data_IF_174451761275
#
_entry.id   IF_174451761275
#
_cell.length_a   1.000
_cell.length_b   1.000
_cell.length_c   1.000
_cell.angle_alpha   90.00
_cell.angle_beta   90.00
_cell.angle_gamma   90.00
#
_symmetry.space_group_name_H-M   'P 1'
#
loop_
_entity.id
_entity.type
_entity.pdbx_description
1 polymer ?
#
# COMPACT_ATOMS: atom_id res chain seq x y z
N UNK A 1 9.45 -24.98 -19.42
CA UNK A 1 8.29 -23.98 -19.78
C UNK A 1 8.70 -22.94 -19.45
N UNK A 2 9.23 -21.91 -20.10
CA UNK A 2 8.91 -20.40 -19.85
C UNK A 2 7.93 -19.87 -19.65
N UNK A 3 7.67 -19.20 -18.64
CA UNK A 3 6.31 -18.90 -17.85
C UNK A 3 6.44 -17.62 -18.56
N UNK A 4 5.43 -16.53 -19.25
CA UNK A 4 5.90 -15.46 -20.05
C UNK A 4 5.85 -14.26 -19.15
N UNK A 5 5.44 -14.97 -17.82
CA UNK A 5 5.33 -13.84 -17.03
C UNK A 5 5.74 -14.67 -15.20
N UNK A 6 6.19 -13.83 -14.64
CA UNK A 6 6.84 -13.92 -13.37
C UNK A 6 5.73 -13.14 -12.10
N UNK A 7 4.68 -13.86 -11.40
CA UNK A 7 4.10 -13.02 -10.46
C UNK A 7 4.39 -13.20 -9.05
N UNK A 8 4.41 -12.01 -7.83
CA UNK A 8 4.42 -12.70 -7.29
C UNK A 8 3.59 -11.44 -5.86
N UNK A 9 3.39 -12.33 -4.62
CA UNK A 9 2.06 -11.83 -3.64
C UNK A 9 2.57 -11.41 -2.39
N UNK A 10 2.76 -10.25 -1.77
CA UNK A 10 3.30 -10.09 -0.35
C UNK A 10 1.80 -9.04 0.20
N UNK A 11 1.94 -9.74 1.42
CA UNK A 11 1.19 -9.10 2.49
C UNK A 11 1.92 -8.83 4.18
N UNK A 12 2.16 -7.30 3.79
CA UNK A 12 2.36 -6.98 5.31
C UNK A 12 1.20 -6.28 6.04
N UNK A 13 1.70 -6.47 7.62
CA UNK A 13 0.52 -5.72 8.59
C UNK A 13 1.72 -4.10 8.44
N UNK A 14 0.24 -2.75 8.56
CA UNK A 14 0.55 -1.66 8.97
C UNK A 14 -0.12 -0.88 9.32
N UNK A 15 -0.69 -1.47 10.64
CA UNK A 15 -1.35 -1.23 11.87
C UNK A 15 -0.95 -0.47 12.67
N UNK A 16 -1.38 1.11 12.68
CA UNK A 16 -1.05 2.00 13.59
C UNK A 16 -1.82 2.06 14.70
N UNK A 17 -1.83 1.86 15.95
CA UNK A 17 -2.16 1.95 17.31
C UNK A 17 -2.02 3.43 17.81
N UNK A 18 -2.47 4.28 17.99
CA UNK A 18 -2.72 5.73 18.49
C UNK A 18 -3.96 6.08 19.40
N UNK A 19 -3.96 5.32 20.73
CA UNK A 19 -5.13 5.15 21.60
C UNK A 19 -5.62 6.74 21.78
N UNK A 20 -7.06 7.08 21.13
CA UNK A 20 -7.26 8.57 21.27
C UNK A 20 -7.13 9.42 20.06
N UNK A 21 -6.77 9.09 19.06
CA UNK A 21 -6.61 10.03 18.01
C UNK A 21 -8.22 9.75 17.37
N UNK A 22 -8.55 10.77 16.22
CA UNK A 22 -9.45 10.70 15.59
C UNK A 22 -9.09 9.67 14.22
N UNK A 23 -10.80 8.78 14.13
CA UNK A 23 -9.92 7.75 12.98
C UNK A 23 -10.58 8.79 11.41
N UNK A 24 -9.44 8.48 10.54
CA UNK A 24 -9.93 9.10 9.11
C UNK A 24 -10.84 8.54 8.32
N UNK A 25 -12.23 9.16 7.81
CA UNK A 25 -12.84 9.12 7.01
C UNK A 25 -14.46 9.63 6.93
N UNK A 26 -14.72 9.56 8.63
CA UNK A 26 -16.20 9.82 8.64
C UNK A 26 -16.29 11.24 8.84
N UNK A 27 -15.00 11.75 9.06
CA UNK A 27 -15.76 13.24 9.54
C UNK A 27 -15.92 13.67 11.12
N UNK A 28 -15.86 13.01 11.70
CA UNK A 28 -16.21 12.95 13.32
C UNK A 28 -15.43 12.69 14.46
N UNK A 29 -15.43 13.90 14.63
CA UNK A 29 -14.18 14.08 15.89
C UNK A 29 -14.16 13.56 17.40
N UNK A 30 -15.73 12.87 17.07
CA UNK A 30 -16.04 12.16 18.40
C UNK A 30 -15.33 10.66 18.10
N UNK A 31 -15.05 10.24 17.22
CA UNK A 31 -14.91 8.90 16.19
C UNK A 31 -13.61 8.71 16.74
N UNK A 32 -13.02 8.33 17.89
CA UNK A 32 -11.62 7.87 18.11
C UNK A 32 -11.23 6.64 18.47
N UNK A 33 -10.03 6.47 17.84
CA UNK A 33 -9.48 4.99 18.43
C UNK A 33 -9.17 4.12 19.32
N UNK A 34 -9.85 3.74 20.24
CA UNK A 34 -10.00 2.72 21.26
C UNK A 34 -9.39 1.30 21.72
N UNK A 35 -8.83 0.60 20.55
CA UNK A 35 -8.99 -0.41 20.15
C UNK A 35 -8.58 -0.92 18.70
N UNK A 36 -7.71 -2.05 18.79
CA UNK A 36 -7.49 -2.73 16.96
C UNK A 36 -9.04 -3.81 17.26
N UNK A 37 -9.73 -4.35 16.47
CA UNK A 37 -10.49 -5.22 15.88
C UNK A 37 -9.92 -6.10 15.18
N UNK A 38 -9.14 -5.59 14.03
CA UNK A 38 -8.57 -6.25 13.35
C UNK A 38 -7.10 -5.70 12.51
N UNK A 39 -5.73 -6.55 12.59
CA UNK A 39 -4.96 -5.99 11.69
C UNK A 39 -5.31 -5.09 10.29
N UNK A 40 -4.63 -3.99 9.88
CA UNK A 40 -4.82 -3.77 8.78
C UNK A 40 -2.82 -4.02 7.56
N UNK A 41 -3.73 -4.35 6.70
CA UNK A 41 -1.99 -4.73 5.97
C UNK A 41 -2.16 -3.84 4.47
N UNK A 42 -0.82 -3.93 4.32
CA UNK A 42 -0.57 -3.90 3.30
C UNK A 42 -0.50 -4.81 2.23
N UNK A 43 -1.43 -5.15 0.81
CA UNK A 43 -0.90 -5.83 -0.02
C UNK A 43 -0.34 -5.61 -1.40
N UNK A 44 0.59 -6.81 -1.61
CA UNK A 44 1.64 -6.45 -3.00
C UNK A 44 0.87 -7.32 -4.15
N UNK A 45 1.15 -6.75 -5.08
CA UNK A 45 1.22 -7.84 -6.04
C UNK A 45 2.16 -7.17 -7.23
N UNK A 46 3.24 -8.16 -7.58
CA UNK A 46 4.32 -7.89 -8.60
C UNK A 46 4.15 -8.63 -9.80
N UNK A 47 4.14 -8.09 -11.06
CA UNK A 47 3.95 -8.74 -12.45
C UNK A 47 4.88 -8.05 -13.11
N UNK A 48 6.22 -9.11 -13.40
CA UNK A 48 7.29 -9.21 -14.49
C UNK A 48 6.91 -9.87 -15.46
N UNK A 49 7.26 -9.09 -16.62
CA UNK A 49 7.86 -9.56 -18.16
C UNK A 49 9.18 -10.02 -17.97
N UNK A 50 9.80 -11.22 -18.14
CA UNK A 50 11.24 -11.33 -18.11
C UNK A 50 11.60 -10.70 -19.23
N UNK A 51 11.43 -10.84 -20.51
CA UNK A 51 11.99 -11.02 -21.81
C UNK A 51 12.39 -9.49 -22.16
N UNK A 52 11.34 -8.63 -21.14
CA UNK A 52 11.90 -7.10 -21.36
C UNK A 52 11.95 -6.14 -20.21
N UNK A 53 12.13 -7.19 -18.91
CA UNK A 53 12.31 -6.58 -17.48
C UNK A 53 10.79 -5.86 -16.87
N UNK A 54 9.78 -5.44 -18.19
CA UNK A 54 8.92 -4.70 -17.67
C UNK A 54 8.06 -5.06 -16.57
N UNK A 55 8.05 -4.40 -15.45
CA UNK A 55 7.51 -4.67 -14.28
C UNK A 55 6.16 -3.47 -13.93
N UNK A 56 5.16 -3.89 -13.22
CA UNK A 56 4.23 -3.20 -12.72
C UNK A 56 3.82 -4.00 -11.18
N UNK A 57 3.58 -3.04 -10.56
CA UNK A 57 3.91 -2.96 -9.22
C UNK A 57 2.48 -1.98 -8.52
N UNK A 58 1.29 -3.66 -8.28
CA UNK A 58 -0.12 -2.68 -7.29
C UNK A 58 0.02 -3.30 -6.07
N UNK A 59 -0.26 -2.10 -5.17
CA UNK A 59 0.09 -1.87 -3.67
C UNK A 59 -1.55 -1.62 -3.42
N UNK A 60 -2.18 -2.46 -2.43
CA UNK A 60 -3.23 -1.82 -2.00
C UNK A 60 -3.23 -1.86 -0.41
N UNK A 61 -3.76 -1.13 -0.11
CA UNK A 61 -4.07 -0.37 1.55
C UNK A 61 -5.13 -0.32 2.26
N UNK A 62 -4.90 -0.97 3.11
CA UNK A 62 -6.18 -0.91 4.36
C UNK A 62 -6.30 0.54 4.70
N UNK A 63 -6.05 1.05 4.50
CA UNK A 63 -6.46 2.84 4.72
C UNK A 63 -7.64 3.49 4.12
N UNK A 64 -8.04 4.69 4.93
CA UNK A 64 -9.65 5.63 4.28
C UNK A 64 -8.46 6.19 2.18
N UNK A 65 -7.64 6.46 2.58
CA UNK A 65 -7.28 7.13 0.89
C UNK A 65 -5.88 7.26 1.20
N UNK A 66 -5.12 7.08 0.17
CA UNK A 66 -3.96 7.84 -0.29
C UNK A 66 -3.45 8.82 -0.62
N UNK A 67 -2.40 9.45 0.71
CA UNK A 67 -2.01 10.73 0.34
C UNK A 67 -1.16 10.78 -0.45
N UNK A 68 -0.92 12.30 -1.32
CA UNK A 68 0.27 12.57 -2.06
C UNK A 68 1.92 11.97 -1.01
N UNK A 69 1.39 12.88 0.25
CA UNK A 69 3.15 12.49 1.53
C UNK A 69 2.89 11.20 1.19
N UNK A 70 2.12 10.03 1.40
CA UNK A 70 2.60 8.88 1.56
C UNK A 70 3.16 8.26 0.41
N UNK A 71 2.60 8.26 -0.98
CA UNK A 71 2.87 8.31 -2.41
C UNK A 71 4.65 8.75 -2.32
N UNK A 72 4.84 9.56 -2.09
CA UNK A 72 5.98 10.37 -2.56
C UNK A 72 7.16 9.45 -1.50
N UNK A 73 6.77 9.37 -0.22
CA UNK A 73 7.49 8.34 0.81
C UNK A 73 7.60 7.00 0.51
N UNK A 74 6.85 6.57 -0.09
CA UNK A 74 6.79 4.97 -0.52
C UNK A 74 7.54 5.13 -1.75
N UNK A 75 7.42 5.78 -2.85
CA UNK A 75 8.46 6.32 -3.45
C UNK A 75 9.68 6.47 -3.58
N UNK A 76 10.18 7.46 -2.76
CA UNK A 76 11.63 7.37 -2.00
C UNK A 76 12.19 6.16 -1.51
N UNK A 77 11.53 5.39 -0.83
CA UNK A 77 11.91 3.97 0.02
C UNK A 77 12.27 2.71 -0.95
N UNK A 78 11.10 2.93 -2.30
CA UNK A 78 11.72 1.90 -3.09
C UNK A 78 12.65 2.25 -4.26
N UNK A 79 12.66 3.17 -4.33
CA UNK A 79 14.07 3.49 -5.21
C UNK A 79 15.53 3.37 -4.72
N UNK A 80 15.57 3.41 -3.50
CA UNK A 80 16.52 3.02 -2.56
C UNK A 80 16.81 1.33 -2.99
N UNK A 81 16.36 0.69 -2.93
CA UNK A 81 16.08 -1.08 -3.34
C UNK A 81 16.12 -1.03 -5.17
N UNK A 82 15.18 -0.39 -5.64
CA UNK A 82 14.91 -0.99 -6.77
C UNK A 82 15.13 0.31 -8.24
N UNK A 83 16.38 0.97 -8.13
CA UNK A 83 16.64 2.22 -8.76
C UNK A 83 16.13 2.12 -10.34
N UNK A 84 16.07 0.92 -10.86
CA UNK A 84 15.11 1.03 -11.89
C UNK A 84 14.01 1.51 -12.52
N UNK A 85 13.23 1.03 -11.60
CA UNK A 85 11.71 1.11 -11.56
C UNK A 85 11.21 2.61 -11.52
N UNK A 86 10.64 2.47 -12.60
CA UNK A 86 9.84 4.57 -13.00
C UNK A 86 8.21 4.39 -12.02
N UNK A 87 8.42 5.52 -11.80
CA UNK A 87 7.36 5.68 -11.30
C UNK A 87 5.54 5.46 -12.08
N UNK A 88 5.60 5.74 -13.05
CA UNK A 88 4.69 4.50 -13.90
C UNK A 88 4.28 3.18 -13.48
N UNK A 89 5.08 2.62 -13.36
CA UNK A 89 4.86 1.38 -12.78
C UNK A 89 4.57 1.01 -11.14
N UNK A 90 4.33 1.65 -10.35
CA UNK A 90 3.70 1.87 -9.61
C UNK A 90 2.24 2.46 -9.40
N UNK A 91 0.86 1.27 -8.73
CA UNK A 91 0.08 1.79 -8.68
C UNK A 91 -0.55 1.80 -7.08
N UNK A 92 -0.60 2.68 -6.86
CA UNK A 92 -1.36 2.58 -5.12
C UNK A 92 -2.59 2.50 -4.85
N UNK A 93 -3.26 1.99 -4.15
CA UNK A 93 -4.56 1.89 -4.14
C UNK A 93 -5.32 1.52 -2.41
N UNK A 94 -6.46 2.48 -1.98
CA UNK A 94 -6.53 2.14 -0.96
C UNK A 94 -8.33 1.69 -0.90
N UNK A 95 -8.57 0.64 0.41
CA UNK A 95 -10.01 -0.03 0.14
C UNK A 95 -11.06 0.81 1.12
N UNK A 96 -10.60 1.85 1.21
CA UNK A 96 -11.42 2.88 1.69
C UNK A 96 -12.11 3.02 3.15
N UNK A 97 -11.37 2.20 3.97
CA UNK A 97 -11.83 1.81 5.17
C UNK A 97 -11.64 3.00 5.86
N UNK A 98 -13.14 3.48 6.73
CA UNK A 98 -13.40 4.50 7.99
C UNK A 98 -13.02 4.26 9.31
N UNK A 99 -12.32 2.92 9.56
CA UNK A 99 -11.72 2.08 10.53
C UNK A 99 -10.18 1.84 10.99
N UNK A 100 -9.72 2.92 10.71
CA UNK A 100 -8.54 2.58 10.41
C UNK A 100 -7.17 3.53 11.47
#
# INVERSE_FOLDING_TARGET
MTYPWLIGAGKADITAFIPGIVMLGHGNPLNSVKYVDTPLHARAIWIEKPESKQVSIMLCLEVCFVTQALTDALWEELQKEYSNLRRDQLIITAQHTHSA
#
